data_IF_538074107363
#
_entry.id   IF_538074107363
#
_cell.length_a   1.000
_cell.length_b   1.000
_cell.length_c   1.000
_cell.angle_alpha   90.00
_cell.angle_beta   90.00
_cell.angle_gamma   90.00
#
_symmetry.space_group_name_H-M   'P 1'
#
loop_
_entity.id
_entity.type
_entity.pdbx_description
1 polymer ?
#
# COMPACT_ATOMS: atom_id res chain seq x y z
N UNK A 1 -9.65 56.24 28.00
CA UNK A 1 -8.40 55.88 28.51
C UNK A 1 -8.02 54.71 28.05
N UNK A 2 -7.58 53.65 27.30
CA UNK A 2 -7.38 52.00 26.86
C UNK A 2 -6.57 51.54 27.54
N UNK A 3 -6.57 50.65 28.05
CA UNK A 3 -5.45 49.47 28.43
C UNK A 3 -6.15 48.13 28.22
N UNK A 4 -5.85 48.03 26.77
CA UNK A 4 -6.66 46.34 26.11
C UNK A 4 -4.53 45.24 26.67
N UNK A 5 -5.13 44.82 27.45
CA UNK A 5 -4.45 43.42 27.57
C UNK A 5 -4.94 42.55 27.44
N UNK A 6 -4.56 42.03 25.78
CA UNK A 6 -5.24 40.48 25.13
C UNK A 6 -3.30 40.17 25.16
N UNK A 7 -3.71 38.72 26.10
CA UNK A 7 -2.21 37.81 26.03
C UNK A 7 -2.54 36.71 24.71
N UNK A 8 -1.19 36.82 24.07
CA UNK A 8 -1.09 36.22 22.66
C UNK A 8 -1.48 34.70 22.97
N UNK A 9 -3.09 34.46 22.36
CA UNK A 9 -2.65 32.88 21.61
C UNK A 9 -1.30 32.30 20.78
N UNK A 10 -0.72 31.62 21.36
CA UNK A 10 -0.14 30.95 20.19
C UNK A 10 0.70 29.27 21.23
N UNK A 11 -0.09 28.59 21.58
CA UNK A 11 -0.10 27.24 21.78
C UNK A 11 -0.75 26.24 20.94
N UNK A 12 -0.72 26.19 20.09
CA UNK A 12 -1.08 25.26 18.80
C UNK A 12 0.14 24.69 17.83
N UNK A 13 0.91 23.66 18.35
CA UNK A 13 2.13 23.06 17.56
C UNK A 13 1.97 22.73 15.68
N UNK A 14 2.75 23.70 15.38
CA UNK A 14 2.69 23.11 13.65
C UNK A 14 2.79 21.75 13.43
N UNK A 15 2.03 20.76 13.28
CA UNK A 15 2.79 19.36 12.91
C UNK A 15 3.39 19.46 12.04
N UNK A 16 4.70 20.05 11.97
CA UNK A 16 5.55 19.42 10.56
C UNK A 16 5.27 18.15 10.19
N UNK A 17 4.49 18.06 9.32
CA UNK A 17 4.24 17.07 7.97
C UNK A 17 5.27 16.43 7.16
N UNK A 18 5.26 15.33 7.33
CA UNK A 18 6.34 14.55 6.32
C UNK A 18 6.25 15.10 4.84
N UNK A 19 7.20 15.45 4.31
CA UNK A 19 7.50 15.65 2.50
C UNK A 19 7.25 13.86 1.97
N UNK A 20 6.71 13.86 0.93
CA UNK A 20 6.45 12.93 0.38
C UNK A 20 8.40 12.08 0.18
N UNK A 21 9.55 12.64 -0.12
CA UNK A 21 10.71 12.42 -0.07
C UNK A 21 10.93 11.66 1.10
N UNK A 22 10.85 12.08 2.49
CA UNK A 22 10.94 11.84 3.69
C UNK A 22 10.16 10.23 4.38
N UNK A 23 8.61 10.40 3.78
CA UNK A 23 8.43 9.03 4.14
C UNK A 23 8.78 8.05 3.10
N UNK A 24 9.23 8.17 1.98
CA UNK A 24 9.32 7.15 1.05
C UNK A 24 10.91 6.80 1.87
N UNK A 25 11.88 7.57 2.04
CA UNK A 25 13.26 7.35 2.53
C UNK A 25 12.78 6.59 4.07
N UNK A 26 12.31 7.27 5.03
CA UNK A 26 11.82 6.64 6.55
C UNK A 26 11.09 5.37 6.22
N UNK A 27 9.97 5.04 5.37
CA UNK A 27 9.48 3.62 5.74
C UNK A 27 9.50 3.27 4.41
N UNK A 28 10.85 3.26 3.19
CA UNK A 28 10.77 2.51 2.74
C UNK A 28 10.47 1.83 1.45
N UNK A 29 9.08 3.13 1.27
CA UNK A 29 8.05 3.06 0.40
C UNK A 29 8.81 3.55 -0.71
N UNK A 30 7.77 2.22 -1.85
CA UNK A 30 7.73 2.51 -3.55
C UNK A 30 7.98 3.82 -4.01
N UNK A 31 9.00 4.56 -4.07
CA UNK A 31 8.60 6.47 -4.44
C UNK A 31 8.22 6.15 -6.20
N UNK A 32 8.39 5.65 -6.98
CA UNK A 32 7.42 5.65 -7.97
C UNK A 32 6.18 5.37 -8.13
N UNK A 33 5.39 4.68 -7.68
CA UNK A 33 4.28 4.44 -6.90
C UNK A 33 3.83 5.71 -6.43
N UNK A 34 4.46 6.45 -5.22
CA UNK A 34 3.75 7.42 -4.35
C UNK A 34 3.79 8.43 -4.99
N UNK A 35 4.78 8.95 -6.19
CA UNK A 35 4.56 9.97 -7.03
C UNK A 35 3.56 9.72 -7.99
N UNK A 36 3.20 8.45 -8.72
CA UNK A 36 2.09 8.68 -9.22
C UNK A 36 0.86 8.49 -8.66
N UNK A 37 0.70 8.47 -7.19
CA UNK A 37 -0.56 8.19 -6.44
C UNK A 37 -0.78 9.69 -5.53
N UNK A 38 0.58 11.05 -5.71
CA UNK A 38 0.23 11.98 -5.38
C UNK A 38 -0.24 12.77 -6.42
N UNK A 39 0.21 12.41 -7.85
CA UNK A 39 -0.43 12.88 -9.16
C UNK A 39 -1.90 12.58 -9.50
N UNK A 40 -2.06 11.61 -9.26
CA UNK A 40 -3.99 11.52 -9.24
C UNK A 40 -4.32 12.02 -8.01
N UNK A 41 -3.65 12.58 -7.17
CA UNK A 41 -4.48 13.46 -5.86
C UNK A 41 -5.12 12.46 -4.71
N UNK A 42 -4.58 11.17 -4.84
CA UNK A 42 -4.35 10.26 -3.66
C UNK A 42 -4.42 11.12 -2.11
N UNK A 43 -2.94 11.13 -2.51
CA UNK A 43 -2.09 12.20 -0.89
C UNK A 43 -1.43 13.65 -1.13
N UNK A 44 -0.98 14.05 -0.41
CA UNK A 44 -0.21 15.75 -0.63
C UNK A 44 1.21 15.13 -0.82
N UNK A 45 1.59 16.06 -1.54
CA UNK A 45 3.22 15.85 -1.47
C UNK A 45 3.68 16.62 -0.60
N UNK A 46 2.95 17.36 0.25
CA UNK A 46 3.91 18.64 1.42
C UNK A 46 3.84 18.24 2.92
N UNK A 47 2.61 17.27 3.38
CA UNK A 47 2.69 17.34 4.31
C UNK A 47 1.31 15.97 4.82
N UNK A 48 2.53 14.53 4.73
CA UNK A 48 2.08 13.95 5.27
C UNK A 48 1.80 13.39 6.80
N UNK A 49 0.30 13.29 7.09
CA UNK A 49 -0.25 12.76 8.74
C UNK A 49 0.25 11.47 8.80
N UNK A 50 0.65 11.14 9.87
CA UNK A 50 0.37 9.59 10.43
C UNK A 50 -0.47 8.66 9.69
N UNK A 51 -1.53 9.34 9.72
CA UNK A 51 -2.92 8.51 9.13
C UNK A 51 -1.93 8.10 7.54
N UNK A 52 -1.67 9.39 6.78
CA UNK A 52 -0.92 9.10 5.64
C UNK A 52 -0.37 8.07 5.28
N UNK A 53 0.88 7.89 6.27
CA UNK A 53 1.63 7.23 5.98
C UNK A 53 1.13 5.66 6.15
N UNK A 54 0.16 5.44 7.15
CA UNK A 54 -0.75 3.93 7.10
C UNK A 54 -1.01 3.90 5.80
N UNK A 55 -1.61 4.84 5.20
CA UNK A 55 -2.37 4.72 3.76
C UNK A 55 -1.39 4.33 2.65
N UNK A 56 -0.06 4.99 2.76
CA UNK A 56 0.76 4.81 1.90
C UNK A 56 1.81 3.80 1.82
N UNK A 57 1.28 3.10 3.29
CA UNK A 57 2.30 1.71 3.50
C UNK A 57 1.36 0.90 2.56
N UNK A 58 0.17 0.78 2.98
CA UNK A 58 -1.26 0.15 2.26
C UNK A 58 -1.05 0.06 0.93
N UNK A 59 -0.91 1.44 0.27
CA UNK A 59 -0.87 1.39 -1.31
C UNK A 59 0.15 0.69 -1.60
N UNK A 60 1.71 0.29 -1.24
CA UNK A 60 2.46 -0.38 -1.17
C UNK A 60 2.51 -1.56 -1.35
N UNK A 61 1.65 -2.00 -0.37
CA UNK A 61 1.12 -3.67 -0.46
C UNK A 61 0.25 -4.03 -1.50
N UNK A 62 -1.04 -2.98 -1.43
CA UNK A 62 -1.91 -3.23 -2.66
C UNK A 62 -0.57 -3.60 -3.73
N UNK A 63 0.13 -3.12 -4.27
CA UNK A 63 0.52 -2.42 -5.73
C UNK A 63 1.71 -4.02 -5.60
N UNK A 64 2.19 -4.43 -4.57
CA UNK A 64 2.96 -5.27 -4.71
C UNK A 64 1.82 -7.05 -4.74
N UNK A 65 0.72 -6.35 -4.08
CA UNK A 65 -0.44 -7.63 -4.55
C UNK A 65 -0.94 -7.70 -6.12
N UNK A 66 -0.17 -7.26 -6.79
CA UNK A 66 -0.50 -6.83 -8.23
C UNK A 66 -1.90 -5.53 -8.71
N UNK A 67 -1.97 -4.74 -7.98
CA UNK A 67 -3.11 -3.84 -8.34
C UNK A 67 -1.54 -2.54 -9.23
N UNK A 68 -2.39 -1.99 -10.00
CA UNK A 68 -1.82 -0.58 -10.72
C UNK A 68 -1.80 0.48 -9.85
N UNK A 69 -1.46 1.50 -9.99
CA UNK A 69 -1.44 2.56 -9.45
C UNK A 69 -2.85 3.41 -9.40
N UNK A 70 -3.82 3.43 -10.93
CA UNK A 70 -4.78 3.40 -11.41
C UNK A 70 -5.51 2.59 -10.50
N UNK A 71 -5.90 1.38 -10.38
CA UNK A 71 -6.68 0.52 -9.65
C UNK A 71 -6.58 1.07 -7.91
N UNK A 72 -5.17 1.36 -7.25
CA UNK A 72 -5.17 1.95 -5.92
C UNK A 72 -5.98 3.02 -5.48
N UNK A 73 -5.77 4.09 -6.56
CA UNK A 73 -5.87 5.32 -6.56
C UNK A 73 -7.98 5.49 -6.85
N UNK A 74 -8.48 4.57 -7.42
CA UNK A 74 -9.66 4.26 -7.02
C UNK A 74 -10.03 3.49 -6.06
N UNK A 75 -8.95 2.60 -5.72
CA UNK A 75 -9.27 1.93 -4.19
C UNK A 75 -9.50 3.15 -3.20
N UNK A 76 -8.67 4.09 -2.91
CA UNK A 76 -8.51 5.17 -2.12
C UNK A 76 -9.67 6.23 -1.96
N UNK A 77 -10.65 6.36 -3.44
CA UNK A 77 -11.25 7.59 -3.69
C UNK A 77 -12.74 7.08 -3.62
N UNK A 78 -12.92 5.76 -3.11
CA UNK A 78 -14.39 5.12 -3.29
C UNK A 78 -15.12 5.50 -1.97
N UNK A 79 -16.24 6.16 -2.22
CA UNK A 79 -16.94 6.28 -1.39
C UNK A 79 -18.34 5.84 -0.93
N UNK A 80 -17.92 4.41 -1.52
CA UNK A 80 -19.58 3.63 -0.98
C UNK A 80 -19.26 2.47 0.21
N UNK A 81 -18.58 3.08 1.45
CA UNK A 81 -18.85 2.78 2.46
C UNK A 81 -18.00 0.97 2.72
N UNK A 82 -17.19 1.04 1.47
CA UNK A 82 -16.07 0.13 1.92
C UNK A 82 -16.38 -1.00 0.64
N UNK A 83 -17.53 -1.23 0.10
CA UNK A 83 -18.29 -2.44 -0.87
C UNK A 83 -16.73 -2.86 -1.76
N UNK A 84 -16.99 -2.00 -2.95
CA UNK A 84 -15.84 -2.09 -3.83
C UNK A 84 -14.77 -1.97 -3.54
N UNK A 85 -14.33 -1.63 -1.93
CA UNK A 85 -12.73 -2.17 -1.24
C UNK A 85 -12.79 -3.59 -1.09
N UNK A 86 -13.84 -4.09 -0.73
CA UNK A 86 -14.26 -5.64 -0.46
C UNK A 86 -14.04 -6.24 -1.49
N UNK A 87 -15.00 -6.21 -2.43
CA UNK A 87 -14.91 -6.69 -3.99
C UNK A 87 -13.40 -7.05 -4.22
N UNK A 88 -12.68 -6.00 -4.57
CA UNK A 88 -11.66 -6.00 -4.85
C UNK A 88 -10.62 -6.80 -4.27
N UNK A 89 -10.70 -6.53 -2.71
CA UNK A 89 -9.49 -7.29 -1.70
C UNK A 89 -9.91 -9.31 -2.20
N UNK A 90 -11.10 -9.75 -2.47
CA UNK A 90 -11.87 -10.89 -2.40
C UNK A 90 -11.25 -11.52 -3.69
N UNK A 91 -11.38 -10.74 -4.66
CA UNK A 91 -10.47 -10.99 -6.15
C UNK A 91 -9.13 -11.09 -5.93
N UNK A 92 -8.45 -9.65 -5.90
CA UNK A 92 -6.73 -10.50 -5.05
C UNK A 92 -6.47 -11.11 -4.49
N UNK A 93 -7.61 -11.88 -3.70
CA UNK A 93 -7.83 -12.83 -2.78
C UNK A 93 -7.86 -14.83 -3.35
N UNK A 94 -8.42 -14.28 -4.31
CA UNK A 94 -8.94 -15.75 -5.31
C UNK A 94 -8.05 -15.47 -6.40
N UNK A 95 -6.97 -14.53 -6.93
CA UNK A 95 -6.23 -14.67 -8.26
C UNK A 95 -5.18 -15.35 -7.13
N UNK A 96 -4.25 -14.92 -6.11
CA UNK A 96 -3.19 -14.91 -5.29
C UNK A 96 -3.12 -16.29 -5.27
N UNK A 97 -4.53 -16.93 -4.53
CA UNK A 97 -4.83 -18.45 -4.30
C UNK A 97 -4.76 -19.32 -5.06
N UNK A 98 -5.69 -19.10 -6.59
CA UNK A 98 -4.98 -19.42 -7.88
C UNK A 98 -3.24 -19.82 -7.90
N UNK A 99 -2.49 -18.94 -7.75
CA UNK A 99 -1.24 -19.11 -8.46
C UNK A 99 -0.65 -19.91 -7.01
N UNK A 100 -1.08 -19.80 -5.92
CA UNK A 100 -0.56 -20.40 -4.95
C UNK A 100 -0.71 -22.00 -5.65
N UNK A 101 -2.23 -22.58 -5.43
CA UNK A 101 -2.29 -23.93 -5.89
C UNK A 101 -1.59 -23.85 -7.16
N UNK A 102 -1.24 -23.11 -8.29
CA UNK A 102 -0.38 -23.35 -9.54
C UNK A 102 0.95 -23.64 -8.96
N UNK A 103 1.49 -22.96 -8.14
CA UNK A 103 3.12 -23.64 -7.87
C UNK A 103 3.09 -24.71 -7.18
N UNK A 104 2.09 -24.68 -6.30
CA UNK A 104 2.50 -26.25 -5.62
C UNK A 104 2.05 -27.24 -6.38
N UNK A 105 0.89 -27.11 -7.15
CA UNK A 105 0.79 -28.48 -8.36
C UNK A 105 2.46 -28.39 -9.21
N UNK A 106 3.00 -27.76 -9.61
CA UNK A 106 4.15 -27.57 -9.98
C UNK A 106 5.23 -28.23 -9.14
N UNK A 107 5.18 -27.69 -7.78
CA UNK A 107 6.11 -28.69 -7.09
C UNK A 107 6.07 -30.12 -6.78
N UNK A 108 4.91 -30.61 -6.55
CA UNK A 108 4.20 -31.90 -7.21
C UNK A 108 4.92 -32.94 -7.76
N UNK A 109 4.67 -32.22 -8.84
CA UNK A 109 5.31 -32.34 -10.56
C UNK A 109 6.93 -32.70 -10.18
N UNK A 110 7.26 -31.76 -9.56
CA UNK A 110 9.25 -31.91 -9.67
C UNK A 110 9.03 -33.24 -8.59
N UNK A 111 8.70 -33.14 -7.59
CA UNK A 111 8.90 -34.09 -6.39
C UNK A 111 8.14 -35.87 -7.10
N UNK A 112 7.42 -35.36 -7.69
CA UNK A 112 7.37 -36.95 -8.85
C UNK A 112 8.39 -37.41 -9.56
N UNK A 113 8.98 -36.51 -10.03
CA UNK A 113 9.98 -36.58 -10.83
C UNK A 113 11.53 -37.16 -10.27
N UNK A 114 11.86 -36.14 -9.09
CA UNK A 114 13.03 -36.44 -8.32
C UNK A 114 12.89 -38.22 -7.75
N UNK A 115 11.29 -38.56 -7.71
CA UNK A 115 11.02 -39.93 -6.97
C UNK A 115 11.74 -40.76 -7.76
N UNK A 116 11.01 -40.94 -9.03
CA UNK A 116 11.22 -41.90 -10.47
C UNK A 116 12.71 -41.67 -10.39
N UNK A 117 13.32 -40.48 -10.29
CA UNK A 117 15.25 -40.57 -10.74
C UNK A 117 15.94 -41.57 -9.44
N UNK A 118 15.02 -41.33 -8.14
CA UNK A 118 15.69 -42.06 -7.13
C UNK A 118 15.51 -43.66 -7.10
N UNK A 119 13.93 -43.76 -7.69
CA UNK A 119 13.66 -45.10 -7.51
C UNK A 119 14.63 -46.02 -9.02
N UNK A 120 14.52 -45.24 -9.79
CA UNK A 120 15.92 -45.73 -11.10
C UNK A 120 17.53 -45.81 -11.11
N UNK A 121 18.09 -45.20 -9.90
CA UNK A 121 19.04 -46.09 -9.22
C UNK A 121 19.04 -47.21 -8.55
N UNK A 122 20.46 -48.25 -9.58
CA UNK A 122 20.54 -49.97 -9.04
C UNK A 122 21.29 -49.67 -7.73
#
# INVERSE_FOLDING_TARGET
MMKTQAEPASFLNEEDGMTLQEVCENFHLDEPLMIELVRRGVFSAENFSDGDVCHAALACFLHESGLSAECIAAYFQTQDGGKSKRILLRRLRSEALERAHAEQRRVDKLDCLLRKLEDAQP
#
